data_IF_702914748601
#
_entry.id   IF_702914748601
#
_cell.length_a   1.000
_cell.length_b   1.000
_cell.length_c   1.000
_cell.angle_alpha   90.00
_cell.angle_beta   90.00
_cell.angle_gamma   90.00
#
_symmetry.space_group_name_H-M   'P 1'
#
loop_
_entity.id
_entity.type
_entity.pdbx_description
1 polymer ?
#
# COMPACT_ATOMS: atom_id res chain seq x y z
N UNK A 1 59.94 -12.03 27.82
CA UNK A 1 59.33 -11.12 28.38
C UNK A 1 58.37 -10.78 27.61
N UNK A 2 57.00 -11.54 28.18
CA UNK A 2 55.50 -11.87 27.81
C UNK A 2 55.14 -10.42 27.38
N UNK A 3 54.17 -9.65 26.81
CA UNK A 3 53.15 -8.79 26.93
C UNK A 3 51.96 -9.35 26.01
N UNK A 4 50.73 -9.99 26.72
CA UNK A 4 49.72 -10.14 26.05
C UNK A 4 49.18 -9.41 25.91
N UNK A 5 48.20 -8.48 24.98
CA UNK A 5 47.41 -7.37 24.66
C UNK A 5 45.96 -8.43 24.51
N UNK A 6 45.34 -8.45 25.61
CA UNK A 6 43.90 -9.41 25.27
C UNK A 6 42.96 -8.66 24.05
N UNK A 7 41.83 -9.03 22.88
CA UNK A 7 40.85 -8.65 22.55
C UNK A 7 39.66 -8.20 23.55
N UNK A 8 39.57 -6.84 23.42
CA UNK A 8 38.56 -6.14 23.83
C UNK A 8 37.24 -6.81 22.58
N UNK A 9 36.47 -7.84 23.30
CA UNK A 9 35.12 -8.57 23.25
C UNK A 9 34.30 -7.18 23.71
N UNK A 10 33.59 -6.24 23.27
CA UNK A 10 32.71 -5.58 23.29
C UNK A 10 31.29 -6.24 22.80
N UNK A 11 30.67 -6.36 24.03
CA UNK A 11 29.36 -7.03 24.23
C UNK A 11 28.48 -6.20 23.47
N UNK A 12 27.85 -6.75 22.69
CA UNK A 12 26.58 -5.69 21.99
C UNK A 12 25.52 -6.55 22.80
N UNK A 13 25.37 -5.57 23.87
CA UNK A 13 24.43 -5.61 24.45
C UNK A 13 23.45 -5.46 24.02
N UNK A 14 22.52 -6.87 24.17
CA UNK A 14 21.07 -7.42 22.82
C UNK A 14 19.91 -6.26 23.52
N UNK A 15 19.89 -5.15 22.87
CA UNK A 15 18.27 -4.13 22.96
C UNK A 15 17.08 -4.90 22.90
N UNK A 16 16.52 -5.93 23.51
CA UNK A 16 15.24 -6.68 22.79
C UNK A 16 14.44 -5.29 22.71
N UNK A 17 14.10 -5.30 21.66
CA UNK A 17 13.22 -4.32 21.13
C UNK A 17 11.73 -4.82 21.35
N UNK A 18 10.64 -3.91 22.10
CA UNK A 18 9.53 -3.90 22.57
C UNK A 18 8.83 -3.65 21.09
N UNK A 19 9.20 -3.61 20.02
CA UNK A 19 8.36 -3.19 18.65
C UNK A 19 7.64 -4.95 18.87
N UNK A 20 8.10 -5.84 18.26
CA UNK A 20 7.30 -6.91 18.16
C UNK A 20 5.41 -6.94 18.72
N UNK A 21 5.09 -6.62 20.27
CA UNK A 21 3.97 -6.40 20.47
C UNK A 21 3.36 -4.96 20.05
N UNK A 22 3.83 -4.24 20.49
CA UNK A 22 3.11 -2.78 19.79
C UNK A 22 2.85 -3.15 17.97
N UNK A 23 3.52 -3.66 17.13
CA UNK A 23 3.40 -4.01 16.15
C UNK A 23 1.81 -4.75 15.28
N UNK A 24 2.21 -5.81 16.61
CA UNK A 24 1.13 -6.83 16.48
C UNK A 24 -0.41 -6.27 17.06
N UNK A 25 -0.92 -4.81 17.70
CA UNK A 25 -1.82 -4.42 18.04
C UNK A 25 -2.11 -3.45 17.39
N UNK A 26 -1.48 -2.74 16.10
CA UNK A 26 -1.49 -2.14 15.18
C UNK A 26 -1.89 -3.20 13.91
N UNK A 27 -1.73 -4.31 13.94
CA UNK A 27 -1.53 -5.11 12.26
C UNK A 27 -2.92 -5.60 12.19
N UNK A 28 -4.16 -5.26 13.32
CA UNK A 28 -5.20 -6.59 13.33
C UNK A 28 -6.31 -6.01 13.29
N UNK A 29 -6.40 -5.29 11.30
CA UNK A 29 -7.50 -4.57 10.73
C UNK A 29 -8.57 -5.46 10.64
N UNK A 30 -9.66 -5.12 11.48
CA UNK A 30 -11.01 -5.74 11.50
C UNK A 30 -11.82 -5.24 10.06
N UNK A 31 -13.00 -6.31 9.76
CA UNK A 31 -14.01 -6.48 9.16
C UNK A 31 -14.68 -4.74 8.90
N UNK A 32 -14.84 -4.20 10.03
CA UNK A 32 -15.43 -3.12 9.91
C UNK A 32 -14.41 -2.36 9.78
N UNK A 33 -13.32 -2.28 9.89
CA UNK A 33 -12.36 -1.26 8.90
C UNK A 33 -12.48 -1.57 7.72
N UNK A 34 -12.18 -3.07 7.06
CA UNK A 34 -12.33 -2.50 5.64
C UNK A 34 -13.57 -2.41 5.12
N UNK A 35 -14.41 -1.74 5.46
CA UNK A 35 -15.67 -1.62 4.92
C UNK A 35 -15.52 0.17 5.48
N UNK A 36 -15.28 0.63 6.39
CA UNK A 36 -14.96 1.92 6.59
C UNK A 36 -14.22 2.50 5.66
N UNK A 37 -12.87 1.75 5.32
CA UNK A 37 -11.99 2.08 4.35
C UNK A 37 -12.66 2.32 2.59
N UNK A 38 -13.78 1.50 2.33
CA UNK A 38 -14.23 1.03 0.74
C UNK A 38 -15.24 2.00 0.97
N UNK A 39 -15.63 2.54 1.75
CA UNK A 39 -17.06 3.74 1.84
C UNK A 39 -16.86 5.36 1.97
N UNK A 40 -16.37 5.18 0.43
CA UNK A 40 -16.02 6.54 0.08
C UNK A 40 -16.63 6.97 -1.14
N UNK A 41 -16.83 8.53 -1.50
CA UNK A 41 -16.77 8.30 -2.92
C UNK A 41 -15.22 9.24 -3.53
N UNK A 42 -14.29 9.08 -2.55
CA UNK A 42 -13.54 9.36 -3.09
C UNK A 42 -12.55 8.78 -3.72
N UNK A 43 -11.49 9.17 -4.99
CA UNK A 43 -10.32 8.22 -5.10
C UNK A 43 -9.59 7.76 -3.98
N UNK A 44 -9.01 6.52 -4.32
CA UNK A 44 -8.35 5.58 -3.40
C UNK A 44 -6.92 5.48 -3.85
N UNK A 45 -5.68 5.98 -4.33
CA UNK A 45 -4.62 6.21 -4.19
C UNK A 45 -3.53 5.01 -3.76
N UNK A 46 -3.00 4.52 -4.32
CA UNK A 46 -1.72 3.87 -4.12
C UNK A 46 -0.39 4.87 -4.05
N UNK A 47 0.07 4.80 -2.58
CA UNK A 47 0.59 5.94 -2.50
C UNK A 47 1.95 4.85 -2.27
N UNK A 48 2.43 3.98 -1.81
CA UNK A 48 3.67 3.49 -2.33
C UNK A 48 3.29 1.66 -2.08
N UNK A 49 4.08 0.77 -2.80
CA UNK A 49 4.27 -0.19 -2.71
C UNK A 49 5.80 -1.17 -2.34
N UNK A 50 5.99 -2.17 -1.59
CA UNK A 50 6.98 -2.76 -1.39
C UNK A 50 8.15 -3.28 -2.58
N UNK A 51 6.75 -4.27 -3.52
CA UNK A 51 7.65 -4.47 -4.82
C UNK A 51 7.21 -3.55 -6.35
N UNK A 52 8.23 -3.35 -6.80
CA UNK A 52 7.91 -2.75 -8.50
C UNK A 52 7.45 -4.01 -9.00
N UNK A 53 6.19 -3.97 -9.02
CA UNK A 53 5.24 -4.90 -10.10
C UNK A 53 5.29 -4.43 -11.53
N UNK A 54 5.04 -3.40 -12.09
CA UNK A 54 5.19 -2.79 -13.36
C UNK A 54 5.45 -1.70 -13.20
N UNK A 55 5.84 -1.13 -14.48
CA UNK A 55 6.38 0.19 -15.18
C UNK A 55 5.08 1.01 -15.15
N UNK A 56 4.92 1.17 -13.90
CA UNK A 56 3.06 1.73 -13.86
C UNK A 56 3.02 2.54 -12.26
N UNK A 57 2.85 3.88 -12.53
CA UNK A 57 2.47 4.76 -11.52
C UNK A 57 1.02 5.56 -11.32
N UNK A 58 0.67 6.50 -10.48
CA UNK A 58 -0.81 6.88 -10.40
C UNK A 58 -1.49 5.79 -10.05
N UNK A 59 -1.68 5.03 -9.76
CA UNK A 59 -2.24 3.77 -9.59
C UNK A 59 -3.47 4.56 -8.49
N UNK A 60 -4.59 4.59 -8.73
CA UNK A 60 -6.02 4.74 -8.02
C UNK A 60 -6.96 4.06 -8.73
N UNK A 61 -7.72 4.04 -7.69
CA UNK A 61 -9.08 3.11 -7.14
C UNK A 61 -10.37 3.97 -7.53
N UNK A 62 -11.09 4.27 -8.47
CA UNK A 62 -12.49 4.82 -8.60
C UNK A 62 -13.84 3.89 -8.18
N UNK A 63 -14.10 4.09 -7.16
CA UNK A 63 -15.86 3.48 -6.47
C UNK A 63 -16.84 4.04 -7.65
N UNK A 64 -17.26 2.78 -7.83
CA UNK A 64 -18.67 2.31 -8.52
C UNK A 64 -19.88 2.13 -7.62
N UNK A 65 -19.46 1.14 -7.55
CA UNK A 65 -21.30 0.35 -6.71
C UNK A 65 -20.41 -0.31 -5.91
N UNK A 66 -21.43 -0.83 -4.33
CA UNK A 66 -20.69 -1.49 -3.39
C UNK A 66 -22.38 -2.55 -3.09
N UNK A 67 -22.79 -3.27 -3.31
CA UNK A 67 -23.25 -4.66 -3.63
C UNK A 67 -23.12 -5.87 -2.67
N UNK A 68 -24.17 -6.34 -1.46
CA UNK A 68 -23.44 -7.27 -0.77
C UNK A 68 -21.95 -7.59 -0.57
N UNK A 69 -21.20 -7.99 -0.61
CA UNK A 69 -20.18 -8.69 -0.58
C UNK A 69 -19.26 -7.93 -1.75
N UNK A 70 -19.48 -7.45 -2.77
CA UNK A 70 -19.02 -7.20 -3.60
C UNK A 70 -18.85 -5.46 -4.08
N UNK A 71 -17.52 -5.11 -3.97
CA UNK A 71 -17.02 -3.80 -4.52
C UNK A 71 -16.32 -3.80 -5.93
N UNK A 72 -17.48 -2.83 -6.57
CA UNK A 72 -17.29 -3.01 -8.01
C UNK A 72 -16.27 -1.18 -7.84
N UNK A 73 -15.27 -1.43 -8.72
CA UNK A 73 -14.47 -0.17 -9.02
C UNK A 73 -13.67 0.29 -10.64
N UNK A 74 -13.12 1.24 -10.51
CA UNK A 74 -12.29 1.23 -11.73
C UNK A 74 -10.91 1.27 -11.17
N UNK A 75 -10.00 0.52 -11.85
CA UNK A 75 -8.43 0.90 -11.86
C UNK A 75 -8.20 1.99 -12.46
N UNK A 76 -7.47 2.81 -12.53
CA UNK A 76 -6.97 3.20 -13.70
C UNK A 76 -5.29 4.08 -13.25
N UNK A 77 -4.30 3.60 -13.97
CA UNK A 77 -2.63 4.22 -13.79
C UNK A 77 -2.06 4.44 -15.05
N UNK A 78 -0.49 5.41 -14.74
CA UNK A 78 -0.45 5.62 -16.00
C UNK A 78 0.92 4.90 -16.17
N UNK A 79 0.95 4.65 -17.43
CA UNK A 79 2.04 2.98 -17.75
C UNK A 79 3.46 4.07 -18.73
N UNK A 80 4.42 3.80 -18.20
CA UNK A 80 5.76 4.46 -19.59
C UNK A 80 6.20 5.39 -19.03
N UNK A 81 7.62 5.65 -19.65
CA UNK A 81 8.71 6.65 -19.00
C UNK A 81 8.36 8.06 -19.56
N UNK A 82 9.35 9.09 -19.32
CA UNK A 82 9.20 10.64 -19.78
C UNK A 82 8.62 10.71 -21.13
N UNK A 83 8.70 9.91 -22.12
CA UNK A 83 8.31 10.66 -23.45
C UNK A 83 6.65 9.54 -24.10
N UNK A 84 5.92 8.65 -23.12
CA UNK A 84 4.77 7.98 -23.52
C UNK A 84 4.46 7.62 -22.13
N UNK A 85 4.04 8.15 -21.20
CA UNK A 85 2.84 8.67 -20.21
C UNK A 85 1.31 7.83 -21.15
N UNK A 86 1.07 6.83 -20.92
CA UNK A 86 -0.25 6.07 -21.82
C UNK A 86 -0.91 5.86 -20.47
N UNK A 87 -2.39 6.37 -19.90
CA UNK A 87 -3.01 6.09 -18.97
C UNK A 87 -4.06 4.80 -19.45
N UNK A 88 -3.94 3.92 -18.62
CA UNK A 88 -4.96 2.58 -18.58
C UNK A 88 -6.11 2.32 -17.69
N UNK A 89 -7.29 2.27 -18.19
CA UNK A 89 -8.21 2.04 -17.16
C UNK A 89 -8.86 0.61 -17.43
N UNK A 90 -9.02 0.18 -15.95
CA UNK A 90 -9.81 -1.25 -16.11
C UNK A 90 -10.80 -1.22 -15.27
N UNK A 91 -12.02 -1.19 -15.25
CA UNK A 91 -12.82 -2.30 -14.48
C UNK A 91 -12.97 -3.75 -13.98
N UNK A 92 -13.11 -3.51 -12.64
CA UNK A 92 -12.76 -4.43 -11.98
C UNK A 92 -13.93 -4.55 -10.33
N UNK A 93 -13.95 -5.67 -10.18
CA UNK A 93 -15.00 -6.52 -9.27
C UNK A 93 -14.00 -7.41 -8.22
N UNK A 94 -14.07 -6.59 -6.98
CA UNK A 94 -13.84 -7.85 -5.60
C UNK A 94 -14.79 -8.38 -4.70
N UNK A 95 -14.71 -9.28 -4.13
CA UNK A 95 -15.16 -10.00 -3.39
C UNK A 95 -14.91 -9.85 -2.37
N UNK A 96 -15.26 -9.16 -1.24
CA UNK A 96 -15.00 -8.99 0.16
C UNK A 96 -14.99 -10.18 1.06
N UNK A 97 -14.52 -10.33 1.71
CA UNK A 97 -14.57 -11.62 2.92
C UNK A 97 -14.55 -11.22 4.32
N UNK A 98 -15.36 -11.53 5.25
CA UNK A 98 -14.78 -11.75 6.59
C UNK A 98 -14.19 -12.76 7.12
N UNK A 99 -13.12 -13.00 7.41
CA UNK A 99 -12.64 -14.10 7.91
C UNK A 99 -12.71 -13.90 9.53
N UNK A 100 -13.14 -14.72 9.77
CA UNK A 100 -13.70 -14.16 11.55
C UNK A 100 -12.42 -14.81 12.26
N UNK A 101 -11.69 -15.25 11.80
CA UNK A 101 -10.44 -16.21 12.38
C UNK A 101 -9.03 -15.27 11.67
N UNK A 102 -9.42 -14.40 10.76
CA UNK A 102 -7.99 -13.68 10.49
C UNK A 102 -7.78 -12.25 9.74
N UNK A 103 -7.45 -11.62 9.42
CA UNK A 103 -7.81 -9.94 8.29
C UNK A 103 -8.45 -10.33 7.65
N UNK A 104 -9.42 -9.19 7.28
CA UNK A 104 -10.58 -9.46 6.22
C UNK A 104 -9.66 -9.04 5.21
N UNK A 105 -10.45 -9.78 3.75
CA UNK A 105 -9.78 -9.94 2.51
C UNK A 105 -10.44 -9.16 1.96
N UNK A 106 -9.99 -8.86 0.47
CA UNK A 106 -10.06 -8.12 -0.94
C UNK A 106 -10.19 -9.29 -2.13
N UNK A 107 -10.43 -10.01 -2.62
CA UNK A 107 -10.24 -10.44 -3.43
C UNK A 107 -10.57 -9.65 -5.04
N UNK A 108 -9.84 -8.87 -5.38
CA UNK A 108 -9.93 -8.58 -6.82
C UNK A 108 -9.67 -9.44 -8.29
N UNK A 109 -10.84 -9.70 -8.65
CA UNK A 109 -10.91 -9.86 -10.22
C UNK A 109 -11.15 -8.80 -11.34
N UNK A 110 -10.35 -9.72 -12.63
CA UNK A 110 -10.70 -8.41 -13.62
C UNK A 110 -11.91 -8.98 -14.53
N UNK A 111 -12.83 -7.78 -15.38
CA UNK A 111 -13.70 -8.43 -16.29
C UNK A 111 -13.02 -8.90 -17.66
N UNK A 112 -13.80 -10.20 -18.00
CA UNK A 112 -12.78 -10.50 -19.04
C UNK A 112 -13.38 -12.10 -19.53
N UNK A 113 -13.28 -12.21 -20.60
CA UNK A 113 -13.63 -13.80 -20.93
C UNK A 113 -12.61 -14.78 -20.58
N UNK A 114 -11.36 -13.92 -20.37
CA UNK A 114 -10.42 -14.98 -19.72
C UNK A 114 -9.78 -14.16 -18.84
N UNK A 115 -9.80 -13.95 -17.29
CA UNK A 115 -9.30 -12.75 -16.71
C UNK A 115 -8.14 -13.64 -15.92
N UNK A 116 -6.93 -12.89 -15.55
CA UNK A 116 -5.65 -13.38 -15.03
C UNK A 116 -6.21 -14.12 -13.03
N UNK A 117 -5.44 -14.46 -12.81
CA UNK A 117 -5.79 -15.43 -11.67
C UNK A 117 -5.65 -13.50 -10.37
N UNK A 118 -7.05 -13.91 -9.84
CA UNK A 118 -7.38 -13.29 -8.24
C UNK A 118 -6.37 -12.20 -7.73
N UNK A 119 -6.16 -11.41 -7.69
CA UNK A 119 -5.30 -10.69 -6.72
C UNK A 119 -6.15 -10.40 -5.15
N UNK A 120 -5.49 -10.70 -4.27
CA UNK A 120 -6.14 -10.85 -2.94
C UNK A 120 -5.33 -10.15 -2.04
N UNK A 121 -5.91 -8.97 -1.37
CA UNK A 121 -5.44 -8.16 -0.52
C UNK A 121 -6.25 -7.98 0.80
N UNK A 122 -5.17 -8.33 1.84
CA UNK A 122 -5.56 -8.80 3.08
C UNK A 122 -5.57 -7.62 3.40
N UNK A 123 -6.33 -6.47 4.15
CA UNK A 123 -6.13 -5.50 4.96
C UNK A 123 -5.29 -5.67 6.81
N UNK A 124 -4.39 -4.52 6.43
CA UNK A 124 -3.64 -5.04 7.34
C UNK A 124 -3.79 -4.09 8.62
N UNK A 125 -3.94 -2.93 8.11
CA UNK A 125 -3.64 -1.59 8.89
C UNK A 125 -4.58 -0.54 7.88
N UNK A 126 -5.58 0.06 9.32
CA UNK A 126 -6.29 0.80 8.96
C UNK A 126 -6.48 2.10 9.75
N UNK A 127 -6.24 3.36 9.46
CA UNK A 127 -6.25 4.77 10.17
C UNK A 127 -7.29 5.38 9.84
N UNK A 128 -8.89 6.11 10.35
CA UNK A 128 -9.64 6.66 10.05
C UNK A 128 -9.39 7.83 10.01
N UNK A 129 -8.74 8.47 10.66
CA UNK A 129 -8.23 9.55 11.21
C UNK A 129 -7.25 10.24 9.31
N UNK A 130 -6.54 9.61 9.27
CA UNK A 130 -5.75 9.83 8.19
C UNK A 130 -6.17 9.02 7.12
N UNK A 131 -7.23 8.64 6.49
CA UNK A 131 -7.83 7.79 5.51
C UNK A 131 -6.96 7.06 5.08
N UNK A 132 -6.12 6.62 5.95
CA UNK A 132 -4.78 5.38 5.17
C UNK A 132 -5.01 4.01 5.64
N UNK A 133 -4.66 2.89 4.87
CA UNK A 133 -4.82 1.27 4.93
C UNK A 133 -3.60 0.62 4.42
N UNK A 134 -2.91 0.04 5.34
CA UNK A 134 -1.90 -1.06 4.11
C UNK A 134 -2.79 -2.59 3.83
N UNK A 135 -1.98 -3.05 2.77
CA UNK A 135 -2.77 -4.00 2.70
C UNK A 135 -1.57 -5.02 2.33
N UNK A 136 -1.93 -6.22 2.81
CA UNK A 136 -0.78 -7.33 2.11
C UNK A 136 -1.22 -7.98 1.09
N UNK A 137 -0.64 -8.06 -0.26
CA UNK A 137 -0.95 -8.10 -1.19
C UNK A 137 -0.32 -9.37 -2.26
N UNK A 138 -0.77 -10.55 -2.66
CA UNK A 138 -0.50 -11.84 -2.77
C UNK A 138 0.77 -11.29 -4.38
N UNK A 139 0.56 -10.35 -4.96
CA UNK A 139 1.31 -10.05 -6.14
C UNK A 139 3.02 -9.29 -5.57
N UNK A 140 2.91 -8.21 -4.71
CA UNK A 140 3.58 -7.67 -3.93
C UNK A 140 3.75 -6.91 -3.32
N UNK A 141 3.58 -8.05 -2.20
CA UNK A 141 3.65 -7.77 -0.64
C UNK A 141 2.83 -6.34 -0.66
N UNK A 142 3.34 -4.98 0.76
CA UNK A 142 2.74 -4.45 1.12
C UNK A 142 2.18 -3.14 0.12
N UNK A 143 0.99 -2.81 0.10
CA UNK A 143 0.58 -1.33 -0.42
C UNK A 143 0.04 -0.65 0.28
N UNK A 144 0.11 0.51 0.45
CA UNK A 144 -0.08 1.61 1.10
C UNK A 144 -0.69 2.59 0.09
N UNK A 145 -2.46 2.42 0.43
CA UNK A 145 -3.78 2.85 -0.16
C UNK A 145 -4.01 4.68 0.69
N UNK A 146 -4.38 5.34 -0.08
CA UNK A 146 -5.02 6.32 0.75
C UNK A 146 -5.97 7.17 0.10
N UNK A 147 -6.91 7.69 0.78
CA UNK A 147 -7.91 8.52 -0.14
C UNK A 147 -7.35 9.63 -0.24
N UNK A 148 -7.73 10.45 -1.67
CA UNK A 148 -7.55 11.18 -2.45
C UNK A 148 -7.60 12.96 -1.22
N UNK A 149 -7.95 13.26 -0.29
CA UNK A 149 -7.92 14.24 0.51
C UNK A 149 -7.13 13.60 1.42
N UNK A 150 -6.08 13.36 1.71
CA UNK A 150 -5.52 12.66 2.59
C UNK A 150 -4.15 11.93 2.12
N UNK A 151 -3.74 12.37 0.76
CA UNK A 151 -2.31 11.79 0.32
C UNK A 151 -1.19 12.72 0.87
N UNK A 152 -1.27 13.82 1.41
CA UNK A 152 -0.43 14.55 2.05
C UNK A 152 -0.24 14.95 3.77
N UNK A 153 -0.89 14.44 4.30
CA UNK A 153 -1.56 14.29 5.33
C UNK A 153 -1.94 12.72 6.21
N UNK A 154 -0.84 11.94 5.87
CA UNK A 154 -0.62 10.11 6.01
C UNK A 154 0.49 9.65 6.92
N UNK A 155 0.82 10.90 8.15
CA UNK A 155 2.41 10.22 8.60
C UNK A 155 2.10 9.65 9.15
N UNK A 156 1.50 8.84 10.06
CA UNK A 156 1.37 7.30 10.94
C UNK A 156 1.21 6.97 10.07
N UNK A 157 0.60 6.81 9.40
CA UNK A 157 0.37 5.32 8.10
C UNK A 157 2.02 5.23 7.44
N UNK A 158 2.50 6.15 7.31
CA UNK A 158 3.87 6.24 6.49
C UNK A 158 4.42 5.76 7.33
N UNK A 159 4.56 5.53 8.86
CA UNK A 159 5.71 5.20 9.33
C UNK A 159 4.98 3.56 9.99
N UNK A 160 3.97 3.26 9.87
CA UNK A 160 3.97 1.91 9.86
C UNK A 160 4.13 1.04 8.80
N UNK A 161 3.46 1.76 7.43
CA UNK A 161 4.40 1.43 6.56
C UNK A 161 5.61 0.82 6.12
N UNK A 162 6.38 1.80 6.46
CA UNK A 162 7.80 1.86 6.58
C UNK A 162 8.60 0.90 7.61
N UNK A 163 8.08 0.68 9.16
CA UNK A 163 8.40 -0.87 9.12
C UNK A 163 7.65 -1.72 8.94
N UNK A 164 6.57 -2.07 8.22
CA UNK A 164 6.39 -2.80 7.80
C UNK A 164 7.15 -3.55 6.77
N UNK A 165 7.82 -2.71 6.00
CA UNK A 165 8.94 -2.72 4.78
C UNK A 165 9.90 -2.49 4.96
N UNK A 166 10.64 -2.55 6.18
CA UNK A 166 11.92 -2.51 6.51
C UNK A 166 12.51 -1.40 6.19
N UNK A 167 12.01 -0.30 5.95
CA UNK A 167 12.00 0.70 4.73
C UNK A 167 12.44 0.58 3.11
N UNK A 168 12.54 -0.38 2.85
CA UNK A 168 12.01 -0.97 1.14
C UNK A 168 10.53 -0.51 1.06
N UNK A 169 10.58 0.67 0.45
CA UNK A 169 9.39 1.45 -0.58
C UNK A 169 9.81 2.18 -1.95
N UNK A 170 8.61 1.93 -2.20
CA UNK A 170 8.82 2.09 -3.74
C UNK A 170 7.58 3.23 -4.00
N UNK A 171 7.73 4.82 -4.22
CA UNK A 171 6.48 5.43 -4.23
C UNK A 171 5.89 4.94 -6.03
N UNK A 172 4.65 4.86 -5.48
CA UNK A 172 3.89 4.78 -6.99
C UNK A 172 2.52 6.40 -6.90
N UNK A 173 2.57 6.89 -6.02
CA UNK A 173 2.22 8.31 -6.00
C UNK A 173 3.14 9.24 -6.26
N UNK A 174 2.87 10.26 -7.15
CA UNK A 174 3.66 11.38 -7.43
C UNK A 174 2.58 12.89 -7.82
N UNK A 175 3.06 13.84 -7.26
CA UNK A 175 2.45 14.80 -7.82
C UNK A 175 2.42 15.31 -8.92
N UNK A 176 3.03 14.57 -9.73
CA UNK A 176 2.25 14.39 -11.42
C UNK A 176 1.12 14.33 -11.49
N UNK A 177 0.96 13.11 -11.22
CA UNK A 177 -0.60 12.30 -11.16
C UNK A 177 -1.95 13.29 -11.08
N UNK A 178 -1.66 14.09 -10.08
CA UNK A 178 -3.10 15.14 -10.16
C UNK A 178 -2.80 16.26 -10.92
N UNK A 179 -1.47 16.75 -11.28
CA UNK A 179 -1.00 17.61 -12.17
C UNK A 179 -0.32 17.29 -13.15
N UNK A 180 -0.57 16.70 -14.95
CA UNK A 180 0.81 16.63 -15.12
C UNK A 180 1.59 17.48 -16.01
N UNK A 181 1.62 18.93 -15.86
CA UNK A 181 2.21 20.19 -15.59
C UNK A 181 2.91 20.12 -14.86
N UNK A 182 2.98 19.23 -13.26
CA UNK A 182 3.63 19.64 -12.33
C UNK A 182 5.14 19.68 -12.97
N UNK A 183 5.77 20.57 -12.79
CA UNK A 183 7.44 21.07 -12.84
C UNK A 183 8.14 19.92 -12.22
N UNK A 184 9.32 19.03 -12.50
CA UNK A 184 9.76 18.14 -11.81
C UNK A 184 11.11 18.83 -12.01
N UNK A 185 11.83 19.43 -10.91
CA UNK A 185 12.53 19.89 -10.00
C UNK A 185 13.87 19.24 -9.21
N UNK A 186 14.46 18.48 -10.03
CA UNK A 186 15.16 17.59 -9.36
C UNK A 186 15.14 16.19 -10.44
N UNK A 187 15.32 15.24 -9.66
CA UNK A 187 15.47 13.59 -10.49
C UNK A 187 14.19 13.17 -10.43
N UNK A 188 14.12 13.04 -12.46
CA UNK A 188 13.48 12.99 -12.97
C UNK A 188 11.85 11.47 -12.28
N UNK A 189 12.16 10.97 -11.35
CA UNK A 189 11.78 9.45 -10.79
C UNK A 189 10.40 9.86 -9.40
N UNK A 190 11.13 11.16 -8.96
CA UNK A 190 10.52 11.99 -8.64
C UNK A 190 9.07 12.78 -8.97
N UNK A 191 8.82 12.45 -10.53
CA UNK A 191 7.59 12.82 -11.35
C UNK A 191 7.16 11.70 -12.23
#
# INVERSE_FOLDING_TARGET
MFVLILPFLVHLAYGGSSQPELLSNLTNATWRDLLDFLRTREQIWLKAQKIHLQDTDCTVWIHFSTHNNTYEFQEMSRRGGLGSRKKSAFNKFAKLKNNTQQQPVMEISYHGPKPPPPVVLTLIFWIPNEKCSIFNSTKGGYEQRVWKSHLENSTLCDKIYNVLTRGSSILIYKPSCLNPNYLCVGVPTYC
#
